data_IF_899325994685
#
_entry.id   IF_899325994685
#
_cell.length_a   1.000
_cell.length_b   1.000
_cell.length_c   1.000
_cell.angle_alpha   90.00
_cell.angle_beta   90.00
_cell.angle_gamma   90.00
#
_symmetry.space_group_name_H-M   'P 1'
#
loop_
_entity.id
_entity.type
_entity.pdbx_description
1 polymer ?
#
# COMPACT_ATOMS: atom_id res chain seq x y z
N UNK A 1 8.03 -44.78 50.16
CA UNK A 1 6.85 -43.72 50.08
C UNK A 1 8.17 -42.85 49.98
N UNK A 2 7.43 -42.64 48.10
CA UNK A 2 8.71 -41.58 47.16
C UNK A 2 8.22 -41.52 45.88
N UNK A 3 7.39 -42.56 45.30
CA UNK A 3 7.10 -43.14 44.26
C UNK A 3 5.97 -41.99 43.38
N UNK A 4 4.89 -40.97 44.46
CA UNK A 4 4.20 -40.00 44.08
C UNK A 4 4.82 -38.91 43.64
N UNK A 5 5.77 -38.18 44.72
CA UNK A 5 6.71 -37.21 44.39
C UNK A 5 7.65 -37.43 43.27
N UNK A 6 7.67 -38.92 42.61
CA UNK A 6 8.50 -38.66 41.53
C UNK A 6 7.71 -38.44 39.86
N UNK A 7 6.81 -39.07 40.35
CA UNK A 7 5.49 -39.00 39.39
C UNK A 7 5.08 -37.44 38.74
N UNK A 8 4.82 -36.67 39.93
CA UNK A 8 4.55 -35.29 40.03
C UNK A 8 5.47 -34.62 39.39
N UNK A 9 7.00 -35.13 40.02
CA UNK A 9 8.16 -34.32 39.48
C UNK A 9 8.24 -34.62 38.18
N UNK A 10 8.58 -35.88 37.48
CA UNK A 10 8.53 -36.37 36.30
C UNK A 10 7.08 -35.40 34.80
N UNK A 11 5.84 -35.28 35.74
CA UNK A 11 4.95 -34.70 34.99
C UNK A 11 5.22 -33.15 34.86
N UNK A 12 5.43 -32.44 35.64
CA UNK A 12 5.74 -31.47 36.19
C UNK A 12 7.06 -30.73 35.10
N UNK A 13 7.82 -31.84 34.95
CA UNK A 13 9.15 -31.29 33.98
C UNK A 13 8.49 -31.68 32.45
N UNK A 14 7.72 -32.47 32.24
CA UNK A 14 7.13 -32.82 30.80
C UNK A 14 6.01 -31.66 30.83
N UNK A 15 5.19 -31.19 31.74
CA UNK A 15 4.99 -29.82 31.77
C UNK A 15 5.16 -28.26 31.08
N UNK A 16 6.54 -28.58 32.10
CA UNK A 16 7.26 -27.22 31.68
C UNK A 16 7.97 -27.44 30.28
N UNK A 17 8.70 -28.51 29.79
CA UNK A 17 9.10 -28.47 28.80
C UNK A 17 8.26 -28.24 27.36
N UNK A 18 6.95 -28.23 27.44
CA UNK A 18 5.74 -28.00 26.36
C UNK A 18 5.72 -26.54 26.06
N UNK A 19 5.77 -25.67 27.32
CA UNK A 19 5.95 -24.35 26.92
C UNK A 19 7.09 -23.63 26.89
N UNK A 20 7.97 -23.99 26.40
CA UNK A 20 9.67 -23.70 25.99
C UNK A 20 9.10 -23.36 24.89
N UNK A 21 8.70 -24.87 24.15
CA UNK A 21 8.38 -24.99 22.17
C UNK A 21 7.29 -23.86 21.85
N UNK A 22 6.40 -23.17 22.36
CA UNK A 22 5.50 -22.78 22.49
C UNK A 22 5.55 -21.04 21.68
N UNK A 23 6.74 -20.33 22.19
CA UNK A 23 7.16 -19.43 22.34
C UNK A 23 7.96 -18.67 21.11
N UNK A 24 8.43 -19.62 19.78
CA UNK A 24 8.78 -18.95 18.96
C UNK A 24 8.26 -18.30 17.85
N UNK A 25 7.63 -17.08 18.38
CA UNK A 25 6.89 -15.88 17.84
C UNK A 25 7.53 -14.97 17.10
N UNK A 26 8.93 -15.30 16.34
CA UNK A 26 9.79 -14.18 15.52
C UNK A 26 10.00 -14.49 14.58
N UNK A 27 10.38 -14.18 13.35
CA UNK A 27 9.70 -12.70 13.32
C UNK A 27 8.93 -12.40 11.92
N UNK A 28 7.83 -11.89 11.21
CA UNK A 28 7.36 -11.26 10.42
C UNK A 28 8.50 -10.78 9.68
N UNK A 29 9.12 -11.42 8.96
CA UNK A 29 10.07 -10.94 7.84
C UNK A 29 10.20 -11.68 6.64
N UNK A 30 9.76 -11.19 5.73
CA UNK A 30 10.29 -11.77 4.40
C UNK A 30 11.60 -11.80 3.98
N UNK A 31 11.83 -12.16 2.66
CA UNK A 31 13.28 -11.64 2.10
C UNK A 31 13.08 -10.62 0.90
N UNK A 32 14.16 -10.12 0.61
CA UNK A 32 14.11 -8.15 0.07
C UNK A 32 13.47 -9.43 -1.33
N UNK A 33 13.78 -10.26 -1.86
CA UNK A 33 13.44 -10.22 -3.02
C UNK A 33 12.25 -10.69 -3.14
N UNK A 34 11.26 -11.21 -2.04
CA UNK A 34 9.92 -11.62 -2.20
C UNK A 34 9.22 -10.31 -2.11
N UNK A 35 9.87 -9.60 -1.13
CA UNK A 35 9.26 -8.05 -1.11
C UNK A 35 8.98 -6.99 -2.20
N UNK A 36 10.59 -7.71 -3.48
CA UNK A 36 10.11 -6.83 -4.74
C UNK A 36 9.53 -7.32 -5.79
N UNK A 37 9.21 -9.01 -5.50
CA UNK A 37 8.83 -9.74 -6.40
C UNK A 37 6.74 -9.42 -5.75
N UNK A 38 6.47 -9.25 -4.84
CA UNK A 38 5.34 -8.44 -4.62
C UNK A 38 4.84 -7.28 -5.19
N UNK A 39 5.63 -5.99 -4.64
CA UNK A 39 5.68 -5.37 -5.34
C UNK A 39 5.27 -4.68 -7.07
N UNK A 40 6.30 -5.94 -7.45
CA UNK A 40 6.25 -5.62 -9.13
C UNK A 40 4.14 -6.20 -9.34
N UNK A 41 4.35 -7.79 -8.94
CA UNK A 41 3.28 -8.72 -8.72
C UNK A 41 1.76 -7.52 -8.63
N UNK A 42 2.21 -6.51 -7.37
CA UNK A 42 0.08 -5.80 -7.25
C UNK A 42 0.50 -4.30 -7.99
N UNK A 43 1.58 -4.09 -8.75
CA UNK A 43 1.64 -2.78 -9.50
C UNK A 43 2.25 -1.50 -9.12
N UNK A 44 2.80 -1.80 -7.78
CA UNK A 44 3.13 -0.22 -6.54
C UNK A 44 4.62 -0.05 -7.23
N UNK A 45 5.58 -1.05 -7.82
CA UNK A 45 6.54 -0.96 -8.15
C UNK A 45 6.53 0.17 -9.38
N UNK A 46 6.05 0.39 -9.93
CA UNK A 46 5.33 1.13 -10.95
C UNK A 46 5.06 2.45 -10.66
N UNK A 47 3.95 2.38 -9.89
CA UNK A 47 3.34 3.61 -9.02
C UNK A 47 4.63 4.03 -8.18
N UNK A 48 5.47 3.38 -7.27
CA UNK A 48 6.36 4.28 -6.97
C UNK A 48 7.58 4.89 -7.24
N UNK A 49 7.88 4.67 -8.86
CA UNK A 49 8.00 5.22 -9.90
C UNK A 49 7.77 6.25 -10.49
N UNK A 50 6.39 6.55 -10.52
CA UNK A 50 5.92 7.76 -10.83
C UNK A 50 5.04 8.60 -9.69
N UNK A 51 5.93 8.45 -8.76
CA UNK A 51 6.08 9.23 -7.62
C UNK A 51 6.53 10.86 -7.58
N UNK A 52 7.87 10.75 -8.63
CA UNK A 52 8.58 11.72 -8.71
C UNK A 52 8.02 12.92 -10.23
N UNK A 53 7.54 11.91 -11.23
CA UNK A 53 6.97 12.97 -12.03
C UNK A 53 5.65 13.52 -11.51
N UNK A 54 4.89 12.92 -10.61
CA UNK A 54 3.71 13.68 -10.26
C UNK A 54 3.82 14.80 -9.34
N UNK A 55 5.09 14.84 -8.29
CA UNK A 55 5.42 16.08 -7.66
C UNK A 55 5.76 16.72 -8.71
N UNK A 56 6.50 16.40 -9.47
CA UNK A 56 7.13 17.24 -10.36
C UNK A 56 6.12 17.96 -11.23
N UNK A 57 4.75 17.50 -11.30
CA UNK A 57 3.83 17.83 -12.23
C UNK A 57 2.86 19.19 -11.16
N UNK A 58 2.54 18.50 -10.18
CA UNK A 58 1.80 19.56 -9.05
C UNK A 58 2.52 20.45 -8.85
N UNK A 59 4.10 20.46 -9.22
CA UNK A 59 5.16 21.79 -8.48
C UNK A 59 4.51 22.79 -9.93
N UNK A 60 4.86 22.43 -10.96
CA UNK A 60 4.45 23.06 -12.60
C UNK A 60 3.30 23.64 -12.63
N UNK A 61 2.13 23.13 -11.38
CA UNK A 61 0.91 23.88 -12.07
C UNK A 61 0.86 24.60 -10.63
N UNK A 62 1.29 24.28 -9.35
CA UNK A 62 1.07 25.74 -8.07
C UNK A 62 2.15 26.63 -8.79
N UNK A 63 3.03 26.41 -10.03
CA UNK A 63 4.20 27.83 -10.10
C UNK A 63 3.08 28.56 -11.16
N UNK A 64 2.40 27.44 -11.98
CA UNK A 64 1.32 28.02 -12.73
C UNK A 64 0.31 29.62 -12.48
N UNK A 65 -0.62 28.66 -11.27
CA UNK A 65 -1.11 29.53 -10.80
C UNK A 65 -0.71 30.56 -9.71
N UNK A 66 0.31 30.57 -8.81
CA UNK A 66 1.02 31.43 -8.59
C UNK A 66 1.43 33.51 -9.12
N UNK A 67 1.88 34.15 -8.26
CA UNK A 67 1.49 35.58 -9.03
C UNK A 67 3.35 35.56 -9.31
N UNK A 68 3.99 35.02 -8.29
CA UNK A 68 5.78 34.76 -8.49
C UNK A 68 5.77 33.42 -8.85
N UNK A 69 6.74 33.61 -9.94
CA UNK A 69 7.17 32.57 -11.27
C UNK A 69 8.84 32.39 -10.46
N UNK A 70 9.12 31.32 -9.98
CA UNK A 70 10.56 31.12 -9.72
C UNK A 70 11.66 31.58 -11.31
N UNK A 71 12.73 32.10 -11.28
CA UNK A 71 13.79 31.95 -12.52
C UNK A 71 14.16 30.47 -13.09
N UNK A 72 14.50 30.50 -14.43
CA UNK A 72 14.77 28.86 -15.26
C UNK A 72 15.84 28.64 -14.18
N UNK A 73 16.66 29.17 -13.80
CA UNK A 73 17.67 28.02 -12.52
C UNK A 73 17.33 27.67 -11.11
N UNK A 74 16.21 28.67 -10.83
CA UNK A 74 15.64 27.79 -9.39
C UNK A 74 14.19 26.88 -10.12
N UNK A 75 13.69 27.03 -10.60
CA UNK A 75 12.83 26.02 -11.55
C UNK A 75 13.73 24.41 -11.54
N UNK A 76 14.77 24.56 -12.49
CA UNK A 76 15.65 23.44 -13.04
C UNK A 76 15.66 23.49 -11.75
N UNK A 77 16.58 23.70 -10.09
CA UNK A 77 17.43 23.41 -9.35
C UNK A 77 16.12 22.61 -8.41
N UNK A 78 14.92 23.36 -8.25
CA UNK A 78 13.82 22.46 -7.39
C UNK A 78 13.44 20.99 -8.33
N UNK A 79 13.47 21.03 -9.46
CA UNK A 79 13.19 20.04 -10.20
C UNK A 79 14.29 18.55 -9.91
N UNK A 80 15.60 19.18 -9.86
CA UNK A 80 16.69 17.95 -9.64
C UNK A 80 16.18 17.94 -7.78
N UNK A 81 16.31 18.44 -7.18
CA UNK A 81 15.66 18.28 -5.92
C UNK A 81 14.57 17.40 -5.52
N UNK A 82 13.71 17.46 -6.31
CA UNK A 82 12.12 16.66 -6.14
C UNK A 82 12.74 15.22 -7.01
N UNK A 83 13.88 15.37 -8.12
CA UNK A 83 13.97 13.86 -8.97
C UNK A 83 15.03 13.28 -7.71
N UNK A 84 15.74 13.53 -6.97
CA UNK A 84 16.44 13.43 -6.15
C UNK A 84 15.89 12.47 -4.75
N UNK A 85 15.05 13.38 -4.28
CA UNK A 85 14.12 13.01 -3.18
C UNK A 85 13.08 12.04 -3.35
N UNK A 86 12.39 11.95 -4.68
CA UNK A 86 11.41 10.93 -4.91
C UNK A 86 11.64 9.92 -5.90
N UNK A 87 13.18 10.15 -6.10
CA UNK A 87 13.90 8.86 -7.24
C UNK A 87 13.25 7.74 -6.75
N UNK A 88 12.64 7.11 -8.36
CA UNK A 88 11.84 5.37 -7.93
C UNK A 88 12.79 4.52 -7.34
N UNK A 89 14.04 4.59 -7.62
CA UNK A 89 15.47 3.71 -6.55
C UNK A 89 15.02 3.74 -5.65
N UNK A 90 14.40 4.88 -4.85
CA UNK A 90 14.59 5.43 -3.60
C UNK A 90 13.05 5.11 -3.25
N UNK A 91 12.48 5.70 -3.73
CA UNK A 91 11.16 4.44 -3.38
C UNK A 91 10.79 3.82 -3.65
N UNK A 92 10.88 2.63 -4.62
CA UNK A 92 10.97 1.46 -4.40
C UNK A 92 11.78 0.46 -3.16
N UNK A 93 13.04 1.01 -2.64
CA UNK A 93 13.74 0.15 -1.86
C UNK A 93 12.96 1.00 -0.47
N UNK A 94 12.64 2.22 -0.26
CA UNK A 94 11.36 2.06 0.69
C UNK A 94 10.46 1.15 0.81
N UNK A 95 9.63 1.12 -0.12
CA UNK A 95 8.52 -0.39 -0.55
C UNK A 95 8.81 -1.16 -0.23
N UNK A 96 10.06 -1.86 -0.62
CA UNK A 96 10.25 -3.07 -0.27
C UNK A 96 10.71 -3.30 1.07
N UNK A 97 11.68 -2.51 2.24
CA UNK A 97 11.80 -2.41 3.33
C UNK A 97 10.61 -2.65 4.29
N UNK A 98 9.63 -2.14 3.81
CA UNK A 98 7.87 -1.93 4.19
C UNK A 98 7.58 -3.03 4.51
N UNK A 99 7.53 -3.50 3.02
CA UNK A 99 6.97 -4.42 3.01
C UNK A 99 7.64 -6.03 3.28
N UNK A 100 9.11 -6.11 3.37
CA UNK A 100 9.65 -6.98 3.83
C UNK A 100 9.63 -7.24 5.56
N UNK A 101 9.79 -5.64 6.02
CA UNK A 101 9.86 -5.83 7.92
C UNK A 101 7.88 -5.98 7.96
N UNK A 102 7.33 -5.84 7.15
CA UNK A 102 5.55 -6.05 7.55
C UNK A 102 5.10 -7.56 7.34
N UNK A 103 5.29 -8.53 6.42
CA UNK A 103 4.23 -9.17 5.81
C UNK A 103 4.64 -10.44 6.73
N UNK A 104 4.31 -11.43 7.28
CA UNK A 104 4.36 -12.48 7.69
C UNK A 104 4.71 -13.65 6.19
N UNK A 105 5.39 -14.78 6.66
CA UNK A 105 5.79 -15.76 5.70
C UNK A 105 4.38 -16.37 5.35
N UNK A 106 3.20 -16.14 6.15
CA UNK A 106 1.80 -16.89 5.78
C UNK A 106 1.06 -15.71 4.69
N UNK A 107 1.19 -14.11 5.07
CA UNK A 107 0.17 -13.36 4.16
C UNK A 107 1.25 -13.42 2.75
N UNK A 108 2.47 -13.75 2.71
CA UNK A 108 3.06 -13.28 1.28
C UNK A 108 2.94 -14.75 0.65
N UNK A 109 2.86 -15.93 0.74
CA UNK A 109 2.42 -17.38 0.42
C UNK A 109 0.93 -16.84 -0.19
N UNK A 110 -0.09 -16.08 0.45
CA UNK A 110 -1.43 -15.86 0.47
C UNK A 110 -1.63 -14.80 -0.90
N UNK A 111 -0.89 -13.58 -0.77
CA UNK A 111 -0.72 -12.30 -1.68
C UNK A 111 0.30 -13.08 -2.81
N UNK A 112 1.06 -13.71 -2.98
CA UNK A 112 2.04 -14.63 -3.90
C UNK A 112 0.77 -15.13 -4.51
N UNK A 113 0.15 -16.26 -4.43
CA UNK A 113 -1.23 -16.57 -4.81
C UNK A 113 -1.93 -15.70 -5.28
N UNK A 114 -2.60 -15.21 -5.05
CA UNK A 114 -3.87 -14.22 -5.33
C UNK A 114 -3.29 -13.41 -6.60
N UNK A 115 -1.86 -12.59 -6.28
CA UNK A 115 -1.53 -12.39 -7.57
C UNK A 115 -0.75 -12.83 -8.82
N UNK A 116 -0.78 -14.46 -8.72
CA UNK A 116 -0.58 -15.08 -9.56
C UNK A 116 -2.10 -15.42 -10.03
N UNK A 117 -3.15 -14.96 -9.64
CA UNK A 117 -4.55 -15.89 -9.84
C UNK A 117 -5.00 -15.01 -11.51
N UNK A 118 -5.30 -15.16 -12.34
CA UNK A 118 -5.91 -14.45 -13.68
C UNK A 118 -6.71 -13.14 -13.21
N UNK A 119 -7.22 -13.27 -12.41
CA UNK A 119 -8.53 -11.95 -11.70
C UNK A 119 -7.41 -11.09 -10.32
N UNK A 120 -6.39 -11.53 -10.19
CA UNK A 120 -5.22 -11.08 -9.35
C UNK A 120 -4.40 -10.14 -10.64
N UNK A 121 -4.22 -11.03 -11.14
CA UNK A 121 -3.30 -10.05 -12.23
C UNK A 121 -3.95 -9.16 -13.58
N UNK A 122 -5.43 -9.09 -13.09
CA UNK A 122 -6.40 -8.47 -14.26
C UNK A 122 -6.38 -7.11 -13.58
N UNK A 123 -6.74 -6.81 -12.00
CA UNK A 123 -6.77 -6.13 -11.12
C UNK A 123 -5.82 -5.40 -10.94
N UNK A 124 -4.55 -5.89 -11.01
CA UNK A 124 -3.10 -5.46 -10.75
C UNK A 124 -2.96 -4.54 -12.02
N UNK A 125 -3.07 -4.89 -13.06
CA UNK A 125 -3.11 -4.06 -14.44
C UNK A 125 -3.73 -3.17 -14.25
N UNK A 126 -5.78 -3.39 -14.10
CA UNK A 126 -6.32 -1.98 -14.54
C UNK A 126 -5.68 -0.72 -13.22
N UNK A 127 -5.38 -1.25 -11.95
CA UNK A 127 -4.64 -0.24 -10.68
C UNK A 127 -3.58 0.27 -11.22
N UNK A 128 -2.57 -0.22 -11.81
CA UNK A 128 -1.84 0.26 -12.42
C UNK A 128 -1.72 1.02 -13.62
N UNK A 129 -2.56 1.11 -14.19
CA UNK A 129 -3.37 1.70 -15.82
C UNK A 129 -3.91 2.69 -15.21
N UNK A 130 -4.76 2.68 -13.92
CA UNK A 130 -5.25 3.91 -13.41
C UNK A 130 -4.97 5.12 -12.93
N UNK A 131 -3.34 4.59 -12.50
CA UNK A 131 -2.14 4.94 -11.60
C UNK A 131 -1.39 6.00 -12.56
N UNK A 132 -1.56 5.67 -14.10
CA UNK A 132 -0.56 6.19 -15.02
C UNK A 132 -2.06 7.03 -15.94
N UNK A 133 -3.01 7.20 -15.80
CA UNK A 133 -4.08 8.00 -16.11
C UNK A 133 -4.62 9.18 -15.49
N UNK A 134 -4.27 9.01 -14.01
CA UNK A 134 -4.37 10.08 -13.08
C UNK A 134 -3.39 11.74 -13.39
N UNK A 135 -2.92 11.46 -13.77
CA UNK A 135 -2.25 12.41 -14.31
C UNK A 135 -3.01 14.23 -14.14
N UNK A 136 -4.35 14.14 -14.83
CA UNK A 136 -5.06 15.04 -14.30
C UNK A 136 -6.34 15.17 -13.77
N UNK A 137 -5.98 15.06 -12.28
CA UNK A 137 -7.11 14.84 -11.02
C UNK A 137 -8.24 15.75 -11.19
N UNK A 138 -8.09 16.99 -11.61
CA UNK A 138 -9.22 18.01 -11.99
C UNK A 138 -10.04 17.63 -13.16
N UNK A 139 -9.53 17.16 -14.00
CA UNK A 139 -10.34 16.57 -15.31
C UNK A 139 -11.02 15.52 -14.81
N UNK A 140 -9.94 14.85 -14.20
CA UNK A 140 -10.85 13.34 -13.31
C UNK A 140 -12.21 13.73 -12.49
N UNK A 141 -11.84 14.59 -11.56
CA UNK A 141 -12.78 14.99 -10.80
C UNK A 141 -14.20 15.77 -11.62
N UNK A 142 -13.95 16.41 -12.34
CA UNK A 142 -14.88 17.01 -13.24
C UNK A 142 -15.54 15.96 -14.25
N UNK A 143 -15.11 15.11 -14.78
CA UNK A 143 -15.75 13.67 -15.08
C UNK A 143 -16.65 12.75 -14.33
N UNK A 144 -16.00 12.57 -12.97
CA UNK A 144 -17.27 12.13 -12.34
C UNK A 144 -18.52 12.97 -11.81
N UNK A 145 -17.53 14.20 -11.38
CA UNK A 145 -19.32 15.13 -11.71
C UNK A 145 -20.16 14.93 -12.40
N UNK A 146 -19.51 15.01 -13.69
CA UNK A 146 -21.01 15.36 -14.58
C UNK A 146 -21.40 13.70 -15.04
N UNK A 147 -20.42 12.50 -15.04
CA UNK A 147 -21.25 11.20 -14.90
C UNK A 147 -22.43 11.02 -13.82
N UNK A 148 -22.03 11.52 -12.62
CA UNK A 148 -22.42 11.51 -11.39
C UNK A 148 -23.95 12.75 -11.40
N UNK A 149 -24.11 13.94 -12.13
CA UNK A 149 -25.15 14.44 -12.61
C UNK A 149 -26.24 14.06 -13.91
N UNK A 150 -25.57 13.35 -14.89
CA UNK A 150 -26.18 12.54 -15.57
C UNK A 150 -26.97 11.28 -15.49
N UNK A 151 -26.52 10.93 -13.97
CA UNK A 151 -26.55 9.47 -13.50
C UNK A 151 -28.57 9.76 -13.35
N UNK A 152 -29.63 8.16 -13.53
CA UNK A 152 -30.74 8.43 -13.57
C UNK A 152 -31.09 8.60 -12.18
N UNK A 153 -32.29 8.68 -11.63
CA UNK A 153 -32.67 8.63 -9.86
C UNK A 153 -32.35 7.80 -9.60
N UNK A 154 -32.75 6.17 -9.66
CA UNK A 154 -32.67 5.29 -9.42
C UNK A 154 -31.02 4.98 -8.53
N UNK A 155 -29.97 5.39 -9.55
CA UNK A 155 -28.60 4.69 -9.51
C UNK A 155 -27.96 5.92 -8.76
N UNK A 156 -28.75 7.26 -9.18
CA UNK A 156 -28.09 8.64 -7.77
C UNK A 156 -28.41 8.43 -6.26
N UNK A 157 -29.41 7.50 -5.99
CA UNK A 157 -30.14 7.01 -4.67
C UNK A 157 -29.03 6.31 -4.39
N UNK A 158 -28.21 5.38 -5.01
CA UNK A 158 -27.38 3.80 -4.54
C UNK A 158 -26.05 4.61 -4.37
N UNK A 159 -25.67 5.33 -5.04
CA UNK A 159 -24.61 6.16 -4.71
C UNK A 159 -24.75 6.65 -3.94
N UNK A 160 -25.48 7.67 -3.68
CA UNK A 160 -26.01 8.04 -2.32
C UNK A 160 -25.91 7.55 -1.09
N UNK A 161 -26.34 6.53 -1.04
CA UNK A 161 -26.56 5.46 -0.09
C UNK A 161 -25.02 4.41 0.30
N UNK A 162 -24.20 4.68 -0.81
CA UNK A 162 -22.90 3.89 -0.62
C UNK A 162 -22.33 4.68 -0.35
N UNK A 163 -21.94 6.17 -0.22
CA UNK A 163 -21.36 7.07 0.24
C UNK A 163 -21.31 7.43 1.95
N UNK A 164 -22.85 7.59 2.20
CA UNK A 164 -23.12 7.32 3.58
C UNK A 164 -22.52 6.33 4.01
N UNK A 165 -22.46 5.36 3.87
CA UNK A 165 -21.98 3.73 4.39
C UNK A 165 -19.97 3.76 4.52
N UNK A 166 -19.80 4.51 3.05
CA UNK A 166 -18.25 4.53 3.25
C UNK A 166 -17.29 5.49 4.12
N UNK A 167 -18.58 6.61 4.29
CA UNK A 167 -18.26 7.82 5.18
C UNK A 167 -18.70 7.09 7.25
N UNK A 168 -19.53 6.60 7.09
CA UNK A 168 -20.13 5.80 8.42
C UNK A 168 -18.94 5.19 8.69
N UNK A 169 -18.30 4.32 7.88
CA UNK A 169 -17.30 3.04 8.67
C UNK A 169 -15.92 3.71 8.48
N UNK A 170 -15.70 4.88 8.35
CA UNK A 170 -14.53 5.84 8.76
C UNK A 170 -14.49 6.44 9.92
N UNK A 171 -15.56 6.51 10.85
CA UNK A 171 -16.06 7.12 12.57
C UNK A 171 -15.84 5.86 13.10
N UNK A 172 -16.02 4.37 12.89
CA UNK A 172 -15.74 3.20 13.70
C UNK A 172 -14.90 2.94 13.90
N UNK A 173 -13.40 3.63 13.13
CA UNK A 173 -11.98 2.82 13.84
C UNK A 173 -11.50 4.18 13.97
N UNK A 174 -10.82 4.95 15.25
CA UNK A 174 -9.89 5.76 15.57
C UNK A 174 -9.03 4.60 16.42
N UNK A 175 -7.78 4.41 15.27
CA UNK A 175 -6.54 4.64 15.37
C UNK A 175 -6.31 2.83 16.56
#
# INVERSE_FOLDING_TARGET
>A
MNWEVQLIKLLSFLLLSAILFGAGGTHAQTDHATAENLLRKSGLWDQLGSVAPQVQAGFAEALSQGDSKPSAAEAERISRVIENAFSATRMRAVGIKLVAKKLSARDVADLLRWYDSPIGRHIAKLEAKASEESGDLQALMKQGLALLESSPPPRRKLLDELLVFVACGRAENPA
#
